data_IF_987038396640
#
_entry.id   IF_987038396640
#
_cell.length_a   1.000
_cell.length_b   1.000
_cell.length_c   1.000
_cell.angle_alpha   90.00
_cell.angle_beta   90.00
_cell.angle_gamma   90.00
#
_symmetry.space_group_name_H-M   'P 1'
#
loop_
_entity.id
_entity.type
_entity.pdbx_description
1 polymer ?
#
# COMPACT_ATOMS: atom_id res chain seq x y z
N UNK A 1 46.28 -27.52 17.81
CA UNK A 1 45.10 -27.50 17.69
C UNK A 1 43.76 -26.60 18.21
N UNK A 2 44.02 -25.66 19.35
CA UNK A 2 43.55 -25.07 19.31
C UNK A 2 43.38 -23.41 18.49
N UNK A 3 44.44 -23.74 18.15
CA UNK A 3 44.44 -22.74 16.85
C UNK A 3 43.21 -22.39 16.15
N UNK A 4 43.45 -23.97 15.00
CA UNK A 4 42.06 -24.56 14.13
C UNK A 4 41.00 -24.37 14.93
N UNK A 5 40.41 -24.51 15.83
CA UNK A 5 39.51 -24.52 16.15
C UNK A 5 39.02 -22.60 16.57
N UNK A 6 39.99 -22.20 16.68
CA UNK A 6 39.47 -20.38 17.03
C UNK A 6 39.50 -19.76 15.61
N UNK A 7 39.99 -20.00 14.76
CA UNK A 7 39.72 -20.08 13.46
C UNK A 7 38.64 -20.09 12.96
N UNK A 8 37.93 -21.66 13.15
CA UNK A 8 36.55 -22.26 12.66
C UNK A 8 35.76 -20.94 13.36
N UNK A 9 35.79 -20.84 14.89
CA UNK A 9 34.77 -20.07 15.44
C UNK A 9 34.82 -18.46 15.04
N UNK A 10 36.04 -18.15 14.43
CA UNK A 10 35.86 -16.89 14.10
C UNK A 10 35.38 -16.09 12.75
N UNK A 11 35.34 -17.40 11.69
CA UNK A 11 34.68 -17.89 10.81
C UNK A 11 33.32 -17.68 10.83
N UNK A 12 33.08 -18.71 11.38
CA UNK A 12 31.23 -18.78 11.72
C UNK A 12 30.98 -17.90 12.16
N UNK A 13 31.29 -16.89 13.59
CA UNK A 13 31.08 -16.00 13.67
C UNK A 13 30.84 -14.46 12.76
N UNK A 14 32.03 -14.23 11.65
CA UNK A 14 31.46 -13.43 10.76
C UNK A 14 30.83 -13.89 9.63
N UNK A 15 30.44 -15.10 9.21
CA UNK A 15 29.51 -15.89 8.56
C UNK A 15 28.11 -14.98 9.13
N UNK A 16 27.84 -15.43 10.12
CA UNK A 16 26.64 -15.04 11.07
C UNK A 16 26.48 -13.31 11.22
N UNK A 17 27.48 -12.87 11.32
CA UNK A 17 27.28 -11.20 10.94
C UNK A 17 26.69 -10.99 9.65
N UNK A 18 27.35 -11.51 8.70
CA UNK A 18 27.07 -11.66 7.22
C UNK A 18 25.13 -11.72 6.75
N UNK A 19 25.51 -12.52 7.78
CA UNK A 19 23.86 -13.11 7.42
C UNK A 19 22.79 -12.27 8.28
N UNK A 20 22.99 -11.85 9.59
CA UNK A 20 22.49 -11.00 10.39
C UNK A 20 22.19 -9.67 9.25
N UNK A 21 23.39 -9.07 8.99
CA UNK A 21 23.58 -7.85 8.31
C UNK A 21 22.41 -8.18 6.71
N UNK A 22 22.58 -8.97 5.85
CA UNK A 22 21.69 -9.34 4.88
C UNK A 22 19.89 -9.51 5.09
N UNK A 23 19.81 -10.15 6.17
CA UNK A 23 18.54 -10.19 6.39
C UNK A 23 17.88 -8.70 7.12
N UNK A 24 18.72 -7.82 7.88
CA UNK A 24 18.18 -6.92 8.10
C UNK A 24 18.03 -5.73 7.17
N UNK A 25 18.87 -6.04 5.87
CA UNK A 25 18.83 -5.39 4.56
C UNK A 25 17.58 -5.69 3.55
N UNK A 26 17.44 -7.04 3.87
CA UNK A 26 16.05 -7.81 3.10
C UNK A 26 14.92 -6.85 3.98
N UNK A 27 14.80 -6.97 5.15
CA UNK A 27 13.43 -6.41 5.71
C UNK A 27 13.39 -5.06 5.91
N UNK A 28 14.32 -4.37 5.89
CA UNK A 28 14.34 -2.77 5.32
C UNK A 28 13.63 -2.52 3.80
N UNK A 29 14.54 -3.16 3.08
CA UNK A 29 13.71 -3.24 1.77
C UNK A 29 12.19 -3.57 1.63
N UNK A 30 11.65 -4.53 2.03
CA UNK A 30 10.39 -4.70 2.31
C UNK A 30 9.55 -4.13 3.11
N UNK A 31 9.96 -3.46 4.03
CA UNK A 31 9.15 -2.53 4.78
C UNK A 31 9.11 -0.84 4.04
N UNK A 32 10.21 -0.98 3.58
CA UNK A 32 10.17 0.25 2.92
C UNK A 32 9.07 0.53 1.11
N UNK A 33 9.00 -0.87 0.83
CA UNK A 33 8.26 -1.07 -0.45
C UNK A 33 6.79 -1.44 0.18
N UNK A 34 6.73 -1.84 0.95
CA UNK A 34 5.35 -2.12 1.90
C UNK A 34 4.79 -0.14 2.14
N UNK A 35 6.04 0.61 2.80
CA UNK A 35 5.36 1.94 3.34
C UNK A 35 4.91 2.33 1.66
N UNK A 36 5.45 2.49 0.69
CA UNK A 36 5.45 3.07 -0.64
C UNK A 36 3.84 2.68 -1.10
N UNK A 37 3.46 1.08 -0.85
CA UNK A 37 2.23 0.77 -1.33
C UNK A 37 1.42 1.43 -0.22
N UNK A 38 1.55 1.34 1.03
CA UNK A 38 0.66 2.04 1.80
C UNK A 38 0.35 3.81 1.61
N UNK A 39 1.21 4.56 1.39
CA UNK A 39 1.28 5.87 1.30
C UNK A 39 0.34 6.05 -0.33
N UNK A 40 0.99 5.51 -1.45
CA UNK A 40 0.36 5.36 -2.98
C UNK A 40 -1.13 5.08 -2.38
N UNK A 41 -1.81 4.36 -1.63
CA UNK A 41 -2.91 4.12 -1.43
C UNK A 41 -3.79 5.01 -1.08
N UNK A 42 -3.12 5.51 0.35
CA UNK A 42 -3.65 6.62 1.12
C UNK A 42 -3.59 7.95 -0.28
N UNK A 43 -2.53 8.04 -1.20
CA UNK A 43 -2.69 9.22 -1.29
C UNK A 43 -3.82 9.31 -2.96
N UNK A 44 -4.18 8.00 -3.07
CA UNK A 44 -5.46 7.97 -3.76
C UNK A 44 -6.54 8.44 -2.86
N UNK A 45 -6.99 7.84 -1.82
CA UNK A 45 -7.95 8.26 -1.31
C UNK A 45 -8.00 9.83 -1.27
N UNK A 46 -6.94 10.62 -0.91
CA UNK A 46 -6.48 12.03 -0.94
C UNK A 46 -7.11 12.62 -2.11
N UNK A 47 -6.45 12.10 -3.13
CA UNK A 47 -6.67 12.41 -4.63
C UNK A 47 -8.32 12.64 -4.85
N UNK A 48 -8.75 11.63 -4.53
CA UNK A 48 -10.29 11.35 -5.01
C UNK A 48 -11.44 12.46 -4.29
N UNK A 49 -10.82 12.09 -2.97
CA UNK A 49 -12.22 12.82 -1.84
C UNK A 49 -11.95 14.30 -2.23
N UNK A 50 -10.90 14.82 -2.49
CA UNK A 50 -10.20 16.42 -2.37
C UNK A 50 -10.94 16.58 -3.66
N UNK A 51 -10.90 15.99 -4.64
CA UNK A 51 -11.26 16.60 -6.02
C UNK A 51 -12.54 16.56 -6.46
N UNK A 52 -13.39 15.37 -5.34
CA UNK A 52 -15.09 15.73 -5.30
C UNK A 52 -14.97 16.58 -4.39
N UNK A 53 -14.59 17.24 -3.59
CA UNK A 53 -15.09 18.54 -2.64
C UNK A 53 -14.64 19.87 -3.17
N UNK A 54 -13.44 19.97 -4.09
CA UNK A 54 -13.21 21.23 -4.67
C UNK A 54 -14.04 21.58 -6.31
N UNK A 55 -14.13 19.98 -7.22
CA UNK A 55 -14.48 20.32 -8.46
C UNK A 55 -15.51 19.94 -8.40
N UNK A 56 -16.42 18.92 -7.99
CA UNK A 56 -17.99 18.98 -8.16
C UNK A 56 -18.66 19.29 -6.93
N UNK A 57 -18.59 20.43 -6.06
CA UNK A 57 -18.99 21.28 -4.53
C UNK A 57 -19.82 19.93 -4.24
N UNK A 58 -19.54 18.50 -4.13
CA UNK A 58 -20.31 17.32 -3.27
C UNK A 58 -20.10 17.66 -1.86
N UNK A 59 -20.92 17.70 -1.31
CA UNK A 59 -21.50 17.60 0.40
C UNK A 59 -20.51 16.22 0.78
N UNK A 60 -19.23 15.64 0.23
CA UNK A 60 -18.32 15.03 0.59
C UNK A 60 -17.39 15.45 1.75
N UNK A 61 -17.51 14.71 3.40
CA UNK A 61 -17.14 15.42 4.16
C UNK A 61 -15.86 14.56 3.97
N UNK A 62 -14.86 15.66 4.45
CA UNK A 62 -13.36 14.84 4.04
C UNK A 62 -12.92 13.66 5.01
N UNK A 63 -12.53 12.45 4.73
CA UNK A 63 -12.66 11.20 5.25
C UNK A 63 -11.81 11.30 6.40
N UNK A 64 -12.22 11.23 7.69
CA UNK A 64 -11.38 10.68 8.85
C UNK A 64 -11.66 9.58 9.42
N UNK A 65 -10.07 8.90 9.26
CA UNK A 65 -10.23 7.61 9.73
C UNK A 65 -9.88 7.47 11.32
N UNK A 66 -9.90 8.90 11.70
CA UNK A 66 -10.30 8.24 13.62
C UNK A 66 -11.34 8.12 13.79
N UNK A 67 -11.99 9.03 13.26
CA UNK A 67 -13.80 8.67 13.57
C UNK A 67 -14.08 6.65 13.06
N UNK A 68 -14.61 6.06 14.04
CA UNK A 68 -15.02 4.92 13.63
C UNK A 68 -15.72 4.22 12.76
N UNK A 69 -16.66 4.94 12.75
CA UNK A 69 -17.63 4.75 11.40
C UNK A 69 -16.59 4.91 10.09
N UNK A 70 -16.68 6.11 9.87
CA UNK A 70 -15.51 5.94 8.43
C UNK A 70 -14.59 5.01 8.76
N UNK A 71 -13.61 4.83 9.60
CA UNK A 71 -12.84 3.45 9.78
C UNK A 71 -13.62 2.40 9.02
N UNK A 72 -14.41 1.83 9.71
CA UNK A 72 -15.06 0.82 9.41
C UNK A 72 -15.93 1.08 7.84
N UNK A 73 -16.26 1.49 7.68
CA UNK A 73 -16.80 2.12 6.34
C UNK A 73 -15.70 1.49 5.27
N UNK A 74 -14.13 2.11 5.60
CA UNK A 74 -13.24 2.01 4.68
C UNK A 74 -12.57 0.87 4.91
N UNK A 75 -12.59 0.53 5.92
CA UNK A 75 -11.93 -1.21 5.63
C UNK A 75 -13.22 -1.81 5.15
N UNK A 76 -14.79 -2.32 5.39
CA UNK A 76 -15.88 -2.90 4.41
C UNK A 76 -15.20 -2.49 2.85
N UNK A 77 -15.27 -1.55 2.24
CA UNK A 77 -14.70 -0.96 0.58
C UNK A 77 -13.53 -1.61 0.51
N UNK A 78 -12.54 -1.99 1.56
CA UNK A 78 -11.16 -2.62 1.16
C UNK A 78 -11.54 -4.57 1.00
N UNK A 79 -12.21 -4.49 2.37
CA UNK A 79 -12.76 -6.60 1.96
C UNK A 79 -13.60 -6.21 0.84
N UNK A 80 -14.57 -5.57 0.94
CA UNK A 80 -15.11 -5.51 -0.60
C UNK A 80 -14.38 -5.80 -1.94
N UNK A 81 -13.54 -4.86 -2.33
CA UNK A 81 -12.30 -5.19 -3.36
C UNK A 81 -11.73 -6.08 -3.36
N UNK A 82 -11.11 -6.47 -2.10
CA UNK A 82 -10.78 -8.20 -2.13
C UNK A 82 -11.14 -9.67 -2.71
N UNK A 83 -12.46 -9.48 -2.11
CA UNK A 83 -13.49 -10.61 -2.64
C UNK A 83 -13.91 -10.60 -3.50
N UNK A 84 -14.06 -9.09 -4.89
CA UNK A 84 -14.36 -9.20 -6.06
C UNK A 84 -13.26 -10.01 -6.51
N UNK A 85 -11.99 -9.67 -6.23
CA UNK A 85 -10.87 -10.26 -6.97
C UNK A 85 -10.52 -11.67 -6.33
N UNK A 86 -10.79 -11.90 -5.55
CA UNK A 86 -10.63 -13.54 -5.09
C UNK A 86 -11.54 -14.42 -5.75
N UNK A 87 -12.54 -13.75 -5.78
CA UNK A 87 -14.00 -14.81 -6.81
C UNK A 87 -13.11 -14.45 -8.33
N UNK A 88 -12.60 -13.66 -8.87
CA UNK A 88 -12.36 -13.48 -10.06
C UNK A 88 -13.65 -12.90 -11.02
N UNK A 89 -14.44 -11.99 -10.43
CA UNK A 89 -15.44 -11.27 -11.02
C UNK A 89 -15.01 -9.82 -11.44
N UNK A 90 -14.98 -10.68 -13.21
CA UNK A 90 -14.71 -9.70 -14.32
C UNK A 90 -15.22 -8.69 -14.51
N UNK A 91 -16.53 -8.44 -14.47
CA UNK A 91 -17.78 -7.86 -14.50
C UNK A 91 -17.27 -6.68 -13.56
N UNK A 92 -17.46 -7.36 -12.58
CA UNK A 92 -17.25 -5.98 -11.41
C UNK A 92 -15.90 -5.47 -11.55
N UNK A 93 -14.69 -6.15 -11.88
CA UNK A 93 -13.56 -5.84 -12.17
C UNK A 93 -13.66 -4.13 -13.32
N UNK A 94 -14.42 -5.18 -14.26
CA UNK A 94 -14.36 -4.22 -15.30
C UNK A 94 -15.11 -2.67 -14.44
N UNK A 95 -16.40 -2.85 -13.92
CA UNK A 95 -16.87 -1.90 -13.60
C UNK A 95 -16.27 -0.74 -12.76
N UNK A 96 -15.08 -1.61 -12.48
CA UNK A 96 -14.46 -0.64 -11.24
C UNK A 96 -13.30 0.29 -11.51
N UNK A 97 -12.66 -0.33 -12.80
CA UNK A 97 -11.87 0.09 -13.96
C UNK A 97 -12.15 1.46 -14.65
N UNK A 98 -13.73 0.95 -15.19
CA UNK A 98 -14.60 1.99 -15.42
C UNK A 98 -14.45 3.34 -15.03
N UNK A 99 -14.74 3.07 -13.46
CA UNK A 99 -15.66 4.30 -13.11
C UNK A 99 -14.44 5.27 -12.56
N UNK A 100 -12.96 4.38 -12.71
CA UNK A 100 -11.86 5.09 -12.42
C UNK A 100 -11.38 5.56 -13.66
N UNK A 101 -11.25 5.32 -14.69
CA UNK A 101 -10.90 5.98 -15.71
C UNK A 101 -11.70 7.06 -15.77
N UNK A 102 -12.78 7.24 -15.98
CA UNK A 102 -14.00 8.00 -16.49
C UNK A 102 -13.27 9.03 -15.27
N UNK A 103 -13.19 8.64 -14.06
CA UNK A 103 -13.12 9.98 -12.91
C UNK A 103 -11.27 10.76 -12.94
N UNK A 104 -10.29 9.95 -13.64
CA UNK A 104 -9.17 10.25 -14.34
C UNK A 104 -9.10 11.23 -15.40
N UNK A 105 -9.79 10.79 -16.15
CA UNK A 105 -10.16 11.58 -17.47
C UNK A 105 -10.70 12.96 -17.22
N UNK A 106 -11.86 13.12 -16.73
CA UNK A 106 -12.71 14.35 -16.26
C UNK A 106 -11.41 14.71 -15.10
N UNK A 107 -10.67 14.49 -14.47
CA UNK A 107 -9.92 15.24 -13.47
C UNK A 107 -8.98 15.95 -14.39
N UNK A 108 -8.45 15.17 -15.97
CA UNK A 108 -7.29 15.42 -17.02
C UNK A 108 -7.79 16.97 -17.63
N UNK A 109 -9.16 16.68 -18.14
CA UNK A 109 -9.65 17.78 -19.16
C UNK A 109 -9.83 18.99 -18.06
N UNK A 110 -10.61 19.21 -16.50
CA UNK A 110 -10.06 20.16 -15.64
C UNK A 110 -9.18 21.02 -15.30
N UNK A 111 -8.22 20.39 -15.51
CA UNK A 111 -6.88 20.48 -14.74
C UNK A 111 -5.89 20.62 -16.20
N UNK A 112 -6.65 20.77 -17.40
CA UNK A 112 -5.88 20.97 -18.70
C UNK A 112 -6.66 22.23 -19.25
#
# INVERSE_FOLDING_TARGET
>A
MDDKKIKLQQQMELIKKKMRALEHAENEKMRKSRNEKIFNTGAIFDMVNSDLMLRKNTKASPYDISENKTYRQLVGLVVSYNKIIAENNQEKMQQLENLGSNFLNEREKDNG
#
